data_IF_361280539782
#
_entry.id   IF_361280539782
#
_cell.length_a   1.000
_cell.length_b   1.000
_cell.length_c   1.000
_cell.angle_alpha   90.00
_cell.angle_beta   90.00
_cell.angle_gamma   90.00
#
_symmetry.space_group_name_H-M   'P 1'
#
loop_
_entity.id
_entity.type
_entity.pdbx_description
1 polymer ?
#
# COMPACT_ATOMS: atom_id res chain seq x y z
N UNK A 1 -28.27 -7.23 7.64
CA UNK A 1 -27.41 -6.29 8.07
C UNK A 1 -26.46 -5.92 8.69
N UNK A 2 -26.88 -5.68 10.14
CA UNK A 2 -26.57 -6.13 11.58
C UNK A 2 -25.19 -6.99 12.11
N UNK A 3 -24.86 -7.48 11.12
CA UNK A 3 -23.56 -8.32 11.68
C UNK A 3 -22.15 -8.11 10.19
N UNK A 4 -21.94 -6.94 9.68
CA UNK A 4 -21.20 -6.67 9.01
C UNK A 4 -20.05 -5.32 9.46
N UNK A 5 -19.26 -4.88 10.04
CA UNK A 5 -19.02 -3.92 10.85
C UNK A 5 -18.57 -2.82 9.48
N UNK A 6 -19.20 -2.11 9.89
CA UNK A 6 -19.19 -0.39 8.96
C UNK A 6 -18.12 0.04 7.95
N UNK A 7 -17.02 -0.34 8.60
CA UNK A 7 -15.66 -0.24 8.24
C UNK A 7 -15.41 -0.97 6.93
N UNK A 8 -15.60 -2.88 7.03
CA UNK A 8 -15.50 -3.37 5.95
C UNK A 8 -17.00 -2.73 4.97
N UNK A 9 -18.46 -2.84 5.17
CA UNK A 9 -19.28 -2.16 4.60
C UNK A 9 -18.41 -1.34 3.55
N UNK A 10 -17.68 0.25 3.87
CA UNK A 10 -16.98 1.03 3.06
C UNK A 10 -16.00 0.53 2.35
N UNK A 11 -14.86 -0.26 2.83
CA UNK A 11 -14.07 -0.71 1.91
C UNK A 11 -14.36 -1.44 0.93
N UNK A 12 -16.13 -2.06 0.64
CA UNK A 12 -16.70 -3.11 -0.31
C UNK A 12 -17.11 -2.17 -1.08
N UNK A 13 -17.91 -0.81 -0.79
CA UNK A 13 -18.61 0.34 -1.40
C UNK A 13 -16.99 0.70 -2.21
N UNK A 14 -16.08 1.03 -1.54
CA UNK A 14 -15.37 1.98 -2.84
C UNK A 14 -14.35 1.18 -3.62
N UNK A 15 -13.84 0.33 -2.79
CA UNK A 15 -13.17 -0.78 -3.78
C UNK A 15 -14.75 -1.22 -5.09
N UNK A 16 -15.83 -1.10 -5.03
CA UNK A 16 -17.51 -1.98 -6.11
C UNK A 16 -17.38 -0.44 -6.71
N UNK A 17 -17.24 0.61 -6.26
CA UNK A 17 -17.50 2.09 -6.63
C UNK A 17 -17.02 2.01 -8.63
N UNK A 18 -15.75 1.55 -8.83
CA UNK A 18 -15.37 1.36 -10.14
C UNK A 18 -15.96 0.29 -11.06
N UNK A 19 -16.84 -0.23 -10.40
CA UNK A 19 -17.71 -1.47 -10.94
C UNK A 19 -18.86 -1.29 -11.32
N UNK A 20 -19.29 -0.56 -10.90
CA UNK A 20 -20.76 -0.43 -10.71
C UNK A 20 -20.51 1.08 -10.59
N UNK A 21 -20.19 1.84 -11.69
CA UNK A 21 -20.38 3.57 -12.36
C UNK A 21 -21.53 3.44 -13.31
N UNK A 22 -21.64 4.42 -13.41
CA UNK A 22 -22.09 4.82 -14.95
C UNK A 22 -23.68 3.88 -15.32
N UNK A 23 -23.69 3.54 -16.15
CA UNK A 23 -24.83 2.26 -16.77
C UNK A 23 -24.86 1.15 -15.93
N UNK A 24 -24.04 0.58 -15.24
CA UNK A 24 -23.95 -0.62 -14.08
C UNK A 24 -24.03 -0.14 -12.97
N UNK A 25 -24.50 1.37 -12.70
CA UNK A 25 -24.69 1.87 -10.95
C UNK A 25 -26.57 1.38 -11.08
N UNK A 26 -27.51 1.08 -12.34
CA UNK A 26 -28.31 0.65 -12.48
C UNK A 26 -28.57 -0.94 -12.70
N UNK A 27 -27.78 -1.56 -12.35
CA UNK A 27 -27.69 -3.10 -11.57
C UNK A 27 -28.50 -3.42 -11.25
N UNK A 28 -29.73 -4.78 -11.42
CA UNK A 28 -30.43 -5.14 -9.97
C UNK A 28 -30.61 -6.50 -10.40
N UNK A 29 -30.04 -7.59 -11.47
CA UNK A 29 -29.93 -8.55 -11.46
C UNK A 29 -28.99 -8.97 -10.37
N UNK A 30 -28.99 -10.13 -8.97
CA UNK A 30 -27.97 -10.74 -8.65
C UNK A 30 -27.22 -11.58 -9.49
N UNK A 31 -27.33 -12.53 -10.31
CA UNK A 31 -26.57 -12.72 -11.38
C UNK A 31 -25.67 -11.86 -12.23
N UNK A 32 -26.06 -10.97 -12.55
CA UNK A 32 -25.04 -10.13 -13.07
C UNK A 32 -24.40 -9.35 -12.24
N UNK A 33 -25.00 -8.84 -10.87
CA UNK A 33 -23.76 -8.20 -10.37
C UNK A 33 -22.86 -9.37 -9.73
N UNK A 34 -23.09 -10.61 -9.49
CA UNK A 34 -22.07 -11.58 -9.30
C UNK A 34 -21.10 -12.01 -10.90
N UNK A 35 -21.36 -11.90 -11.22
CA UNK A 35 -20.55 -11.93 -12.88
C UNK A 35 -19.53 -10.61 -13.06
N UNK A 36 -19.94 -9.58 -12.72
CA UNK A 36 -18.77 -7.84 -12.40
C UNK A 36 -18.22 -8.63 -11.34
N UNK A 37 -18.90 -8.99 -10.30
CA UNK A 37 -17.21 -9.25 -8.59
C UNK A 37 -16.43 -10.42 -9.60
N UNK A 38 -17.07 -10.89 -9.86
CA UNK A 38 -16.08 -12.54 -10.21
C UNK A 38 -15.35 -11.90 -11.28
N UNK A 39 -15.40 -11.05 -12.23
CA UNK A 39 -14.62 -10.35 -13.55
C UNK A 39 -13.59 -9.87 -12.90
N UNK A 40 -13.90 -8.98 -11.94
CA UNK A 40 -12.70 -7.99 -11.20
C UNK A 40 -12.34 -8.52 -10.01
N UNK A 41 -12.54 -9.98 -9.59
CA UNK A 41 -11.96 -10.53 -8.16
C UNK A 41 -10.51 -10.18 -7.38
N UNK A 42 -9.42 -10.13 -9.25
CA UNK A 42 -8.37 -10.18 -8.25
C UNK A 42 -8.15 -8.30 -7.89
N UNK A 43 -8.86 -7.31 -8.41
CA UNK A 43 -8.68 -6.04 -7.95
C UNK A 43 -9.32 -5.77 -7.09
N UNK A 44 -10.73 -6.52 -7.02
CA UNK A 44 -11.29 -6.90 -5.44
C UNK A 44 -10.38 -7.08 -4.20
N UNK A 45 -9.77 -8.59 -4.28
CA UNK A 45 -9.28 -8.81 -3.71
C UNK A 45 -7.97 -7.94 -3.06
N UNK A 46 -7.51 -7.12 -3.91
CA UNK A 46 -5.91 -6.31 -3.42
C UNK A 46 -6.95 -5.53 -2.14
N UNK A 47 -7.67 -5.03 -3.41
CA UNK A 47 -8.55 -3.77 -1.92
C UNK A 47 -8.97 -4.22 -0.69
N UNK A 48 -9.50 -5.14 -0.47
CA UNK A 48 -10.37 -6.17 0.65
C UNK A 48 -10.03 -7.09 1.27
N UNK A 49 -9.04 -7.11 2.16
CA UNK A 49 -8.56 -7.79 3.43
C UNK A 49 -9.39 -9.09 3.05
N UNK A 50 -9.40 -10.55 3.10
CA UNK A 50 -9.78 -11.23 2.79
C UNK A 50 -11.11 -11.15 2.15
N UNK A 51 -11.09 -10.55 0.81
CA UNK A 51 -12.20 -10.63 -0.32
C UNK A 51 -13.01 -11.84 -0.17
N UNK A 52 -14.50 -11.80 0.33
CA UNK A 52 -14.70 -13.28 -0.21
C UNK A 52 -16.43 -12.72 -0.91
N UNK A 53 -16.45 -13.14 -1.92
CA UNK A 53 -17.62 -12.69 -2.94
C UNK A 53 -19.12 -13.05 -2.48
N UNK A 54 -19.24 -13.95 -1.18
CA UNK A 54 -20.79 -14.64 -0.91
C UNK A 54 -20.76 -13.25 0.36
N UNK A 55 -19.67 -12.89 0.96
CA UNK A 55 -19.99 -11.48 1.30
C UNK A 55 -20.17 -10.53 1.36
N UNK A 56 -19.43 -9.97 -0.16
CA UNK A 56 -19.63 -8.95 -0.76
C UNK A 56 -20.63 -8.93 -1.29
N UNK A 57 -21.08 -9.44 -1.85
CA UNK A 57 -22.83 -9.91 -3.01
C UNK A 57 -23.87 -9.21 -2.41
N UNK A 58 -24.48 -9.70 -1.24
CA UNK A 58 -25.60 -9.18 -0.63
C UNK A 58 -25.19 -7.62 -0.81
N UNK A 59 -24.41 -7.59 0.13
CA UNK A 59 -23.98 -5.84 0.59
C UNK A 59 -23.53 -4.80 -0.87
N UNK A 60 -23.13 -5.48 -2.31
CA UNK A 60 -23.17 -4.79 -3.31
C UNK A 60 -24.55 -4.64 -3.85
N UNK A 61 -25.00 -5.29 -3.47
CA UNK A 61 -27.03 -5.39 -4.19
C UNK A 61 -27.65 -4.97 -3.20
N UNK A 62 -27.46 -4.38 -2.18
CA UNK A 62 -27.93 -3.35 -1.53
C UNK A 62 -27.55 -2.13 -1.83
N UNK A 63 -26.59 -1.71 -1.71
CA UNK A 63 -25.92 -0.18 -2.61
C UNK A 63 -26.71 0.02 -3.98
N UNK A 64 -26.19 -1.40 -4.70
CA UNK A 64 -27.25 -0.63 -6.00
C UNK A 64 -28.56 -0.29 -5.56
N UNK A 65 -29.41 -1.11 -5.04
CA UNK A 65 -30.94 -0.68 -4.41
C UNK A 65 -31.02 0.21 -3.96
N UNK A 66 -30.07 0.57 -2.88
CA UNK A 66 -30.18 1.94 -2.34
C UNK A 66 -29.46 3.14 -3.42
N UNK A 67 -29.42 2.98 -4.70
CA UNK A 67 -28.91 3.84 -5.36
C UNK A 67 -27.73 4.46 -5.43
N UNK A 68 -26.69 3.71 -3.96
CA UNK A 68 -25.55 4.42 -3.60
C UNK A 68 -24.46 4.94 -4.27
N UNK A 69 -24.47 3.95 -5.61
CA UNK A 69 -23.66 4.16 -6.85
C UNK A 69 -23.54 4.76 -7.59
N UNK A 70 -24.94 5.47 -7.71
CA UNK A 70 -25.78 6.39 -8.91
C UNK A 70 -25.33 7.92 -8.36
N UNK A 71 -25.26 8.17 -7.12
CA UNK A 71 -24.35 9.64 -6.40
C UNK A 71 -24.09 9.67 -5.64
N UNK A 72 -23.21 11.09 -5.81
CA UNK A 72 -22.19 10.82 -4.97
C UNK A 72 -22.38 11.69 -3.35
N UNK A 73 -23.65 12.02 -3.14
CA UNK A 73 -23.97 12.78 -1.98
C UNK A 73 -24.92 11.89 -1.19
N UNK A 74 -25.54 10.61 -2.11
CA UNK A 74 -25.85 9.66 -0.65
C UNK A 74 -25.19 8.71 0.00
N UNK A 75 -24.16 8.43 -0.18
CA UNK A 75 -23.53 7.39 0.26
C UNK A 75 -22.85 8.33 1.56
N UNK A 76 -22.26 9.66 1.44
CA UNK A 76 -22.10 11.16 2.81
C UNK A 76 -22.90 10.53 3.65
N UNK A 77 -24.15 10.44 3.55
CA UNK A 77 -25.58 10.56 4.37
C UNK A 77 -25.82 9.18 5.17
N UNK A 78 -25.12 8.13 4.62
CA UNK A 78 -25.33 6.56 4.81
C UNK A 78 -23.94 6.27 5.66
N UNK A 79 -22.90 6.98 5.43
CA UNK A 79 -21.43 6.42 6.04
C UNK A 79 -20.74 8.27 6.34
N UNK A 80 -21.39 8.94 7.44
CA UNK A 80 -20.83 10.03 7.53
C UNK A 80 -19.28 10.57 7.21
N UNK A 81 -18.87 9.58 7.41
CA UNK A 81 -17.02 9.65 7.47
C UNK A 81 -16.66 8.54 6.03
N UNK A 82 -17.50 8.87 5.12
CA UNK A 82 -17.30 7.94 3.96
C UNK A 82 -16.11 8.55 2.97
N UNK A 83 -15.96 10.07 2.78
CA UNK A 83 -15.10 10.84 1.97
C UNK A 83 -14.24 11.94 3.03
N UNK A 84 -14.03 11.43 4.30
CA UNK A 84 -12.64 12.36 4.64
C UNK A 84 -11.44 11.07 5.25
N UNK A 85 -10.96 11.65 4.19
CA UNK A 85 -9.74 11.52 4.54
C UNK A 85 -8.73 12.00 5.79
N UNK A 86 -8.01 11.56 6.49
CA UNK A 86 -7.55 12.27 7.40
C UNK A 86 -7.05 13.84 6.59
N UNK A 87 -7.25 15.00 7.16
CA UNK A 87 -6.87 16.12 6.15
C UNK A 87 -5.50 16.37 6.60
N UNK A 88 -4.42 15.98 7.52
CA UNK A 88 -3.33 15.97 6.96
C UNK A 88 -3.03 14.91 5.79
N UNK A 89 -3.01 13.82 5.43
CA UNK A 89 -3.17 13.31 4.37
C UNK A 89 -3.74 13.51 3.14
N UNK A 90 -5.13 14.37 2.63
CA UNK A 90 -5.53 14.91 2.09
C UNK A 90 -4.32 16.03 1.49
N UNK A 91 -4.03 16.93 2.60
CA UNK A 91 -2.82 18.15 2.35
C UNK A 91 -1.45 17.99 2.05
N UNK A 92 -0.79 16.47 2.48
CA UNK A 92 0.21 16.04 1.82
C UNK A 92 0.09 15.23 0.15
N UNK A 93 -0.93 14.76 0.06
CA UNK A 93 -1.25 14.50 -1.35
C UNK A 93 -1.64 15.38 -2.05
N UNK A 94 -2.32 16.48 -1.67
CA UNK A 94 -2.32 17.80 -2.78
C UNK A 94 -0.68 18.28 -3.07
N UNK A 95 0.00 18.43 -2.15
CA UNK A 95 1.03 19.25 -2.05
C UNK A 95 1.97 17.95 -2.66
N UNK A 96 2.00 16.48 -3.00
CA UNK A 96 2.76 16.14 -3.85
C UNK A 96 2.35 15.78 -5.00
N UNK A 97 0.88 16.52 -5.61
CA UNK A 97 0.11 16.50 -6.94
C UNK A 97 0.84 17.70 -7.18
N UNK A 98 0.86 18.61 -6.95
CA UNK A 98 1.33 19.56 -6.93
C UNK A 98 3.19 19.99 -7.61
N UNK A 99 3.54 19.40 -6.58
CA UNK A 99 4.96 19.04 -6.76
C UNK A 99 5.41 18.42 -7.96
N UNK A 100 4.98 17.31 -8.22
CA UNK A 100 4.73 16.52 -9.46
C UNK A 100 4.14 17.13 -10.59
N UNK A 101 3.05 18.49 -10.36
CA UNK A 101 2.53 19.16 -11.57
C UNK A 101 3.90 19.98 -11.90
N UNK A 102 4.43 20.71 -11.07
CA UNK A 102 5.51 21.35 -11.19
C UNK A 102 7.12 21.31 -11.49
N UNK A 103 7.43 19.62 -11.31
CA UNK A 103 8.71 19.26 -11.71
C UNK A 103 8.18 18.94 -13.37
N UNK A 104 6.94 18.22 -13.72
CA UNK A 104 6.46 18.07 -14.84
C UNK A 104 6.68 19.19 -15.98
N UNK A 105 6.16 20.48 -15.82
CA UNK A 105 6.14 21.42 -16.03
C UNK A 105 7.58 22.13 -15.89
N UNK A 106 8.87 22.06 -14.91
CA UNK A 106 10.17 22.21 -15.23
C UNK A 106 10.74 20.94 -16.00
N UNK A 107 10.30 19.72 -16.29
CA UNK A 107 10.75 19.11 -17.36
C UNK A 107 10.23 19.41 -18.55
N UNK A 108 9.37 19.86 -18.54
CA UNK A 108 9.12 20.03 -19.72
C UNK A 108 9.83 21.61 -20.33
N UNK A 109 10.49 22.48 -19.83
CA UNK A 109 11.02 23.71 -20.08
C UNK A 109 12.92 23.22 -19.75
N UNK A 110 12.84 22.44 -19.67
CA UNK A 110 14.65 21.48 -19.48
C UNK A 110 14.59 20.54 -20.78
N UNK A 111 13.55 20.27 -21.48
CA UNK A 111 13.49 19.14 -22.06
C UNK A 111 13.46 19.86 -23.97
N UNK A 112 13.49 21.23 -23.66
CA UNK A 112 14.19 22.14 -24.77
C UNK A 112 15.61 22.25 -24.63
N UNK A 113 16.02 21.49 -23.51
CA UNK A 113 17.50 21.50 -23.90
C UNK A 113 18.15 19.87 -23.20
N UNK A 114 18.27 19.06 -24.21
CA UNK A 114 19.02 17.81 -23.90
C UNK A 114 17.94 16.37 -23.59
N UNK A 115 18.11 15.16 -23.96
CA UNK A 115 17.40 13.97 -23.96
C UNK A 115 17.90 12.91 -23.43
N UNK A 116 17.45 12.14 -22.98
CA UNK A 116 17.11 11.13 -22.16
C UNK A 116 18.21 10.87 -20.54
N UNK A 117 16.73 10.24 -19.85
CA UNK A 117 17.22 9.28 -18.49
C UNK A 117 16.36 8.73 -18.24
N UNK A 118 16.48 7.13 -18.90
CA UNK A 118 15.67 5.78 -18.49
C UNK A 118 14.46 5.35 -17.60
N UNK A 119 14.08 4.38 -18.59
CA UNK A 119 13.10 4.03 -17.83
C UNK A 119 12.95 2.24 -18.66
N UNK A 120 13.74 1.64 -17.11
CA UNK A 120 14.11 0.66 -17.05
C UNK A 120 14.16 -0.18 -15.83
N UNK A 121 13.62 -0.09 -14.52
CA UNK A 121 13.71 -0.73 -13.27
C UNK A 121 12.69 -1.59 -13.16
N UNK A 122 13.56 -2.55 -13.33
CA UNK A 122 13.55 -3.87 -12.85
C UNK A 122 13.20 -4.22 -11.41
N UNK A 123 11.66 -4.91 -10.97
CA UNK A 123 11.33 -5.11 -10.16
C UNK A 123 12.22 -5.93 -9.00
N UNK A 124 13.12 -5.22 -7.99
CA UNK A 124 13.71 -5.84 -7.06
C UNK A 124 12.86 -5.98 -5.65
N UNK A 125 12.00 -6.63 -4.60
CA UNK A 125 11.57 -7.07 -3.48
C UNK A 125 12.17 -6.33 -2.44
N UNK A 126 13.26 -5.49 -2.73
CA UNK A 126 13.94 -4.84 -1.50
C UNK A 126 13.11 -3.25 -1.52
N UNK A 127 12.73 -3.12 -2.35
CA UNK A 127 12.54 -1.20 -2.30
C UNK A 127 11.00 -1.05 -1.64
N UNK A 128 10.81 0.41 -0.77
CA UNK A 128 9.91 0.28 -0.28
C UNK A 128 8.89 0.66 -1.50
N UNK A 129 7.44 0.54 -1.13
CA UNK A 129 6.24 0.44 -2.06
C UNK A 129 6.41 1.97 -2.66
N UNK A 130 6.57 1.79 -4.20
CA UNK A 130 6.28 2.80 -4.69
C UNK A 130 5.25 3.85 -4.11
N UNK A 131 5.85 5.55 -3.91
CA UNK A 131 4.63 5.92 -3.33
C UNK A 131 3.34 5.79 -4.10
N UNK A 132 2.27 5.80 -3.38
CA UNK A 132 0.95 5.52 -3.78
C UNK A 132 0.70 6.81 -4.93
N UNK A 133 1.37 8.05 -4.48
CA UNK A 133 1.04 9.66 -4.85
C UNK A 133 2.04 10.24 -5.30
N UNK A 134 2.43 11.23 -6.38
CA UNK A 134 1.24 11.52 -7.29
C UNK A 134 -0.02 10.43 -7.72
N UNK A 135 -1.02 11.03 -8.47
CA UNK A 135 -1.78 10.06 -9.23
C UNK A 135 -1.68 10.09 -10.52
N UNK A 136 -1.30 8.79 -11.44
CA UNK A 136 -1.21 8.95 -12.57
C UNK A 136 -2.24 7.98 -13.28
N UNK A 137 -2.67 8.02 -14.23
CA UNK A 137 -3.47 7.37 -14.90
C UNK A 137 -2.57 6.04 -15.80
N UNK A 138 -2.88 4.86 -15.74
CA UNK A 138 -2.04 4.32 -16.82
C UNK A 138 -1.83 5.16 -18.17
N UNK A 139 -0.35 4.74 -18.76
CA UNK A 139 0.24 6.01 -19.82
C UNK A 139 -0.78 5.53 -21.21
N UNK A 140 -1.27 4.85 -21.27
CA UNK A 140 -1.95 4.34 -22.49
C UNK A 140 -3.35 5.17 -22.57
N UNK A 141 -3.90 4.82 -21.42
CA UNK A 141 -5.17 6.02 -21.33
C UNK A 141 -4.72 7.24 -21.34
N UNK A 142 -4.01 8.07 -20.50
CA UNK A 142 -3.16 9.32 -20.37
C UNK A 142 -2.92 9.33 -22.61
N UNK A 143 -1.98 8.92 -23.10
CA UNK A 143 -2.10 8.81 -24.58
C UNK A 143 -2.87 8.77 -25.18
N UNK A 144 -4.25 7.86 -25.30
CA UNK A 144 -5.17 8.02 -25.32
C UNK A 144 -6.23 9.09 -25.50
N UNK A 145 -6.21 9.82 -24.52
CA UNK A 145 -6.98 10.87 -24.21
C UNK A 145 -6.36 12.27 -24.28
N UNK A 146 -5.45 12.07 -24.10
CA UNK A 146 -4.54 13.90 -24.92
C UNK A 146 -4.75 13.33 -26.53
N UNK A 147 -4.41 12.93 -27.12
CA UNK A 147 -4.19 12.19 -28.83
C UNK A 147 -5.90 13.07 -29.11
N UNK A 148 -6.97 11.68 -28.45
CA UNK A 148 -8.66 12.13 -28.98
C UNK A 148 -8.62 14.23 -28.85
N UNK A 149 -8.25 14.51 -27.71
CA UNK A 149 -8.93 15.90 -27.07
C UNK A 149 -7.97 16.68 -27.96
N UNK A 150 -6.59 16.53 -28.40
CA UNK A 150 -6.17 17.27 -29.56
C UNK A 150 -6.36 17.04 -31.08
N UNK A 151 -6.89 15.84 -31.48
CA UNK A 151 -7.85 15.74 -32.85
C UNK A 151 -9.10 16.70 -32.78
N UNK A 152 -9.63 16.57 -31.35
CA UNK A 152 -10.85 17.21 -31.03
C UNK A 152 -10.99 18.93 -31.60
N UNK A 153 -9.89 19.81 -30.71
CA UNK A 153 -9.25 20.73 -31.08
C UNK A 153 -9.21 20.93 -32.16
N UNK A 154 -8.06 20.46 -33.03
CA UNK A 154 -7.44 20.86 -34.29
C UNK A 154 -8.77 20.57 -35.53
N UNK A 155 -9.66 19.78 -35.38
CA UNK A 155 -11.08 20.07 -36.08
C UNK A 155 -11.93 20.98 -35.74
N UNK A 156 -12.21 21.48 -34.19
CA UNK A 156 -12.76 22.60 -33.71
C UNK A 156 -12.23 23.84 -34.39
N UNK A 157 -10.93 24.22 -34.34
CA UNK A 157 -9.90 25.49 -34.79
C UNK A 157 -10.36 25.10 -36.31
N UNK A 158 -10.09 24.03 -37.13
CA UNK A 158 -10.41 24.26 -37.97
C UNK A 158 -11.54 24.54 -39.05
N UNK A 159 -12.90 24.56 -38.27
CA UNK A 159 -14.20 24.48 -38.78
C UNK A 159 -14.69 26.11 -38.20
N UNK A 160 -14.12 25.86 -37.08
CA UNK A 160 -13.98 27.65 -36.73
C UNK A 160 -13.39 28.51 -38.32
N UNK A 161 -11.56 28.22 -38.33
CA UNK A 161 -11.71 29.01 -39.21
C UNK A 161 -12.25 29.42 -40.82
N UNK A 162 -12.74 28.15 -41.17
CA UNK A 162 -13.77 28.26 -42.06
C UNK A 162 -15.04 29.13 -42.42
N UNK A 163 -15.37 29.23 -41.33
CA UNK A 163 -16.31 30.37 -41.06
C UNK A 163 -15.87 31.76 -40.99
N UNK A 164 -15.12 31.66 -39.78
CA UNK A 164 -14.60 33.22 -39.60
C UNK A 164 -13.53 34.06 -40.63
N UNK A 165 -12.76 32.87 -41.24
CA UNK A 165 -11.79 33.49 -42.08
C UNK A 165 -11.57 32.10 -43.42
N UNK A 166 -12.55 32.37 -44.52
CA UNK A 166 -12.42 31.39 -45.31
C UNK A 166 -11.30 31.46 -46.16
N UNK A 167 -10.68 32.67 -46.36
CA UNK A 167 -9.50 33.06 -47.28
C UNK A 167 -8.48 32.29 -46.94
N UNK A 168 -8.66 32.31 -45.13
CA UNK A 168 -6.86 32.19 -45.08
C UNK A 168 -6.31 29.70 -45.17
N UNK A 169 -7.63 29.61 -45.02
CA UNK A 169 -7.58 27.73 -45.16
C UNK A 169 -7.23 27.39 -46.82
N UNK A 170 -8.00 28.36 -47.71
CA UNK A 170 -7.47 28.56 -49.17
C UNK A 170 -6.44 28.59 -49.33
N UNK A 171 -6.04 29.82 -48.99
CA UNK A 171 -4.44 30.59 -49.29
C UNK A 171 -3.62 29.62 -49.10
N UNK A 172 -3.49 28.44 -47.75
CA UNK A 172 -2.00 28.16 -47.59
C UNK A 172 -2.76 26.46 -47.76
N UNK A 173 -3.78 25.81 -48.66
CA UNK A 173 -4.16 24.99 -49.21
C UNK A 173 -4.36 23.90 -48.15
N UNK A 174 -4.79 24.15 -46.96
CA UNK A 174 -5.33 23.62 -45.86
C UNK A 174 -6.62 22.86 -46.36
N UNK A 175 -6.84 21.77 -46.52
CA UNK A 175 -7.78 20.88 -46.54
C UNK A 175 -8.67 20.19 -45.82
N UNK A 176 -7.62 19.76 -44.70
CA UNK A 176 -8.34 19.06 -43.55
C UNK A 176 -7.57 19.57 -42.37
N UNK A 177 -8.24 19.57 -41.01
CA UNK A 177 -7.82 19.64 -39.67
C UNK A 177 -6.31 19.54 -39.19
N UNK A 178 -6.25 18.60 -39.98
CA UNK A 178 -4.86 17.25 -39.38
C UNK A 178 -3.44 17.96 -40.29
N UNK A 179 -4.18 18.82 -41.23
CA UNK A 179 -2.74 19.52 -42.22
C UNK A 179 -1.73 20.67 -41.02
N UNK A 180 -2.60 20.95 -40.11
CA UNK A 180 -2.21 21.65 -39.36
C UNK A 180 -2.07 21.49 -37.87
N UNK A 181 -1.06 21.08 -37.20
CA UNK A 181 -0.74 20.98 -35.64
C UNK A 181 -1.15 21.70 -34.66
N UNK A 182 -1.70 21.14 -33.56
CA UNK A 182 -2.62 21.94 -32.77
C UNK A 182 -1.78 23.24 -32.23
N UNK A 183 -0.37 23.37 -31.96
CA UNK A 183 0.57 24.61 -31.52
C UNK A 183 0.16 25.75 -32.60
N UNK A 184 0.49 25.07 -34.08
CA UNK A 184 0.36 26.20 -35.25
C UNK A 184 -1.07 26.94 -35.48
N UNK A 185 -1.73 25.99 -34.52
CA UNK A 185 -3.26 26.46 -34.87
C UNK A 185 -3.18 27.74 -33.44
N UNK A 186 -2.58 27.41 -32.70
CA UNK A 186 -3.31 27.98 -31.50
C UNK A 186 -2.41 29.54 -31.36
N UNK A 187 -0.63 29.19 -32.27
CA UNK A 187 -0.30 30.77 -32.61
C UNK A 187 -1.23 31.35 -33.76
N UNK A 188 -1.47 31.00 -34.65
CA UNK A 188 -2.49 31.25 -35.53
C UNK A 188 -3.68 32.36 -34.96
N UNK A 189 -4.94 31.43 -34.13
CA UNK A 189 -5.91 32.10 -32.98
C UNK A 189 -5.71 33.28 -32.24
N UNK A 190 -3.93 33.29 -31.38
CA UNK A 190 -3.81 34.51 -31.45
C UNK A 190 -3.45 35.84 -31.86
N UNK A 191 -3.02 35.42 -33.24
CA UNK A 191 -2.97 36.54 -33.98
C UNK A 191 -4.00 37.00 -35.07
N UNK A 192 -5.06 35.88 -35.12
CA UNK A 192 -6.60 36.14 -35.57
C UNK A 192 -7.81 37.10 -34.48
N UNK A 193 -7.22 36.60 -33.32
CA UNK A 193 -7.57 36.95 -32.18
C UNK A 193 -8.41 39.00 -32.46
N UNK A 194 -7.29 39.37 -32.48
CA UNK A 194 -7.15 40.97 -33.03
C UNK A 194 -7.86 41.41 -34.66
N UNK A 195 -8.21 40.38 -35.08
CA UNK A 195 -8.96 40.95 -36.30
C UNK A 195 -9.77 40.26 -36.90
N UNK A 196 -10.50 39.33 -35.63
CA UNK A 196 -12.29 39.36 -35.65
C UNK A 196 -13.30 40.34 -35.51
N UNK A 197 -14.42 40.36 -35.37
CA UNK A 197 -15.41 41.57 -35.56
C UNK A 197 -15.46 41.31 -34.46
N UNK A 198 -16.27 42.35 -33.34
CA UNK A 198 -16.20 41.34 -31.62
C UNK A 198 -17.78 41.15 -31.97
N UNK A 199 -17.68 40.22 -30.92
CA UNK A 199 -19.03 38.79 -30.37
C UNK A 199 -18.64 37.85 -31.50
N UNK A 200 -17.56 37.55 -32.13
CA UNK A 200 -17.12 36.47 -32.62
C UNK A 200 -17.06 35.44 -31.36
N UNK A 201 -15.85 35.52 -30.85
CA UNK A 201 -15.66 34.55 -29.62
C UNK A 201 -16.23 34.94 -28.37
N UNK A 202 -16.89 34.19 -28.17
CA UNK A 202 -17.99 33.59 -26.66
C UNK A 202 -17.15 34.10 -25.37
N UNK A 203 -17.50 34.97 -24.49
CA UNK A 203 -17.06 35.18 -23.11
C UNK A 203 -16.92 33.79 -22.67
N UNK A 204 -15.80 33.31 -21.79
CA UNK A 204 -16.22 32.26 -20.80
C UNK A 204 -14.82 32.73 -19.82
N UNK A 205 -14.70 32.04 -19.11
CA UNK A 205 -14.01 32.28 -17.50
C UNK A 205 -12.56 32.51 -17.55
N UNK A 206 -12.06 31.65 -18.54
CA UNK A 206 -10.63 31.89 -18.86
C UNK A 206 -10.78 32.78 -20.03
N UNK A 207 -9.08 33.71 -20.17
CA UNK A 207 -8.76 34.12 -21.46
C UNK A 207 -8.19 33.68 -22.45
N UNK A 208 -8.71 33.89 -23.71
CA UNK A 208 -8.29 33.12 -25.04
C UNK A 208 -6.46 32.48 -24.40
N UNK A 209 -5.40 34.03 -24.69
CA UNK A 209 -4.39 33.77 -23.99
C UNK A 209 -3.75 32.90 -23.57
N UNK A 210 -4.42 32.47 -22.11
CA UNK A 210 -4.28 31.81 -21.28
C UNK A 210 -4.86 30.18 -21.66
N UNK A 211 -5.72 29.89 -22.01
CA UNK A 211 -6.16 28.73 -22.72
C UNK A 211 -4.83 28.44 -23.92
N UNK A 212 -4.91 29.11 -25.28
CA UNK A 212 -4.12 28.64 -25.93
C UNK A 212 -2.43 28.59 -25.89
N UNK A 213 -2.28 28.99 -24.48
CA UNK A 213 -0.76 28.64 -23.84
C UNK A 213 -1.05 27.18 -23.33
N UNK A 214 -1.82 26.69 -22.15
CA UNK A 214 -2.11 25.57 -21.61
C UNK A 214 -2.46 24.80 -22.92
N UNK A 215 -3.31 24.79 -24.38
CA UNK A 215 -3.30 23.99 -25.03
C UNK A 215 -2.16 23.51 -26.27
N UNK A 216 -0.94 24.26 -25.89
CA UNK A 216 0.12 24.13 -26.45
C UNK A 216 0.45 22.90 -25.58
N UNK A 217 0.71 23.20 -24.26
CA UNK A 217 1.12 21.59 -23.32
C UNK A 217 0.52 20.17 -23.68
N UNK A 218 -1.32 20.30 -24.00
CA UNK A 218 -1.85 19.63 -24.43
C UNK A 218 -1.01 18.40 -25.74
N UNK A 219 -0.32 18.99 -26.48
CA UNK A 219 0.27 18.24 -27.75
C UNK A 219 1.66 18.26 -27.27
N UNK A 220 2.29 18.84 -26.60
CA UNK A 220 3.84 18.81 -26.11
C UNK A 220 4.01 17.46 -25.17
N UNK A 221 3.09 17.43 -23.89
CA UNK A 221 2.67 16.27 -23.32
C UNK A 221 2.27 14.73 -23.98
N UNK A 222 1.38 15.23 -25.49
CA UNK A 222 1.06 14.13 -25.78
C UNK A 222 2.79 13.61 -26.97
N UNK A 223 2.87 14.31 -27.58
CA UNK A 223 4.20 14.00 -28.68
C UNK A 223 5.38 13.71 -28.15
N UNK A 224 5.74 14.44 -26.47
CA UNK A 224 7.20 13.99 -25.93
C UNK A 224 6.55 12.62 -25.18
N UNK A 225 5.43 12.09 -25.35
CA UNK A 225 5.24 10.87 -24.56
C UNK A 225 5.11 10.97 -22.54
N UNK A 226 5.21 12.47 -22.40
CA UNK A 226 5.67 13.21 -20.95
C UNK A 226 4.20 12.49 -19.80
N UNK A 227 4.91 11.72 -18.83
CA UNK A 227 3.94 11.11 -18.00
C UNK A 227 2.92 12.85 -17.22
N UNK A 228 1.75 12.50 -16.75
CA UNK A 228 1.14 13.52 -15.85
C UNK A 228 0.27 13.54 -15.23
N UNK A 229 0.20 13.79 -14.00
CA UNK A 229 -0.77 13.64 -12.96
C UNK A 229 -2.02 13.49 -13.71
N UNK A 230 -3.31 12.80 -13.02
CA UNK A 230 -4.18 12.12 -13.56
C UNK A 230 -5.04 13.58 -13.30
N UNK A 231 -4.91 14.47 -12.63
CA UNK A 231 -5.51 15.73 -12.07
C UNK A 231 -5.28 16.76 -13.20
N UNK A 232 -3.68 16.49 -13.69
CA UNK A 232 -3.11 17.68 -14.89
C UNK A 232 -4.07 17.40 -15.96
N UNK A 233 -3.84 15.36 -16.40
CA UNK A 233 -4.77 15.16 -17.54
C UNK A 233 -5.85 15.94 -17.59
N UNK A 234 -6.87 16.31 -16.35
CA UNK A 234 -8.38 16.65 -16.18
C UNK A 234 -8.66 17.88 -16.88
N UNK A 235 -7.31 18.60 -15.95
CA UNK A 235 -7.28 20.17 -16.16
C UNK A 235 -7.47 20.38 -17.46
N UNK A 236 -6.30 19.55 -18.22
CA UNK A 236 -6.06 20.17 -20.01
C UNK A 236 -7.41 19.53 -20.51
N UNK A 237 -8.53 18.57 -20.61
CA UNK A 237 -9.52 18.17 -21.10
C UNK A 237 -10.71 19.71 -20.59
N UNK A 238 -10.07 20.04 -19.25
CA UNK A 238 -11.27 20.86 -18.88
C UNK A 238 -10.80 22.64 -20.14
N UNK A 239 -9.85 22.72 -19.84
CA UNK A 239 -9.15 24.26 -20.77
C UNK A 239 -9.78 24.23 -22.53
N UNK A 240 -9.70 22.43 -22.69
CA UNK A 240 -9.92 22.00 -24.22
C UNK A 240 -11.57 22.41 -24.22
N UNK A 241 -12.38 21.81 -23.53
CA UNK A 241 -13.59 22.06 -23.27
C UNK A 241 -13.92 23.78 -23.35
N UNK A 242 -13.45 24.77 -22.56
CA UNK A 242 -13.40 26.01 -22.34
C UNK A 242 -13.09 27.07 -23.97
N UNK A 243 -11.89 26.21 -24.41
CA UNK A 243 -11.62 26.92 -25.66
C UNK A 243 -12.62 26.74 -26.71
N UNK A 244 -13.23 25.24 -27.04
CA UNK A 244 -14.37 24.85 -28.00
C UNK A 244 -15.57 25.79 -27.20
N UNK A 245 -15.92 26.04 -26.66
CA UNK A 245 -16.86 26.97 -26.07
C UNK A 245 -17.11 28.44 -26.60
N UNK A 246 -15.59 28.86 -26.30
CA UNK A 246 -14.80 30.46 -26.60
C UNK A 246 -14.85 30.32 -28.83
N UNK A 247 -14.81 29.07 -28.74
CA UNK A 247 -14.74 29.28 -30.24
C UNK A 247 -16.13 28.61 -30.98
N UNK A 248 -17.20 28.86 -29.93
CA UNK A 248 -18.96 28.54 -30.25
C UNK A 248 -19.21 27.40 -30.60
N UNK A 249 -17.99 26.05 -30.47
CA UNK A 249 -18.25 24.96 -31.07
C UNK A 249 -19.17 23.80 -29.59
N UNK A 250 -20.38 24.00 -29.86
CA UNK A 250 -21.43 23.92 -28.97
C UNK A 250 -21.40 22.25 -28.44
N UNK A 251 -21.08 21.52 -29.85
CA UNK A 251 -21.24 19.99 -29.55
C UNK A 251 -20.00 19.60 -28.99
N UNK A 252 -18.61 19.78 -29.78
CA UNK A 252 -17.38 19.27 -29.30
C UNK A 252 -16.97 20.23 -27.60
N UNK A 253 -17.46 21.41 -27.16
CA UNK A 253 -17.48 21.75 -25.82
C UNK A 253 -18.72 20.51 -24.98
N UNK A 254 -19.72 20.39 -25.63
CA UNK A 254 -20.24 19.67 -24.56
C UNK A 254 -19.60 17.94 -24.51
N UNK A 255 -19.30 17.55 -25.30
CA UNK A 255 -18.14 16.53 -25.68
C UNK A 255 -16.90 16.10 -24.53
N UNK A 256 -16.40 17.34 -24.27
CA UNK A 256 -15.18 17.49 -23.68
C UNK A 256 -15.64 18.00 -22.09
N UNK A 257 -16.79 18.33 -22.02
CA UNK A 257 -17.49 18.31 -20.74
C UNK A 257 -17.70 17.13 -20.14
N UNK A 258 -18.60 16.42 -21.13
CA UNK A 258 -18.89 14.78 -20.39
C UNK A 258 -17.42 14.02 -20.39
N UNK A 259 -16.39 14.34 -20.84
CA UNK A 259 -14.95 13.57 -20.64
C UNK A 259 -14.30 13.78 -19.66
N UNK A 260 -14.59 15.84 -19.10
CA UNK A 260 -13.42 16.25 -17.82
C UNK A 260 -14.29 15.49 -16.89
N UNK A 261 -15.76 15.32 -16.91
CA UNK A 261 -16.63 15.11 -15.51
C UNK A 261 -16.68 13.29 -15.54
N UNK A 262 -16.50 12.81 -16.26
CA UNK A 262 -16.27 11.17 -16.32
C UNK A 262 -15.02 10.97 -15.80
N UNK A 263 -13.73 12.01 -16.04
CA UNK A 263 -12.45 11.50 -15.65
C UNK A 263 -12.14 12.44 -14.48
N UNK A 264 -13.10 13.03 -14.14
CA UNK A 264 -12.91 13.52 -12.39
C UNK A 264 -13.90 12.72 -11.21
N UNK A 265 -14.54 11.82 -12.07
CA UNK A 265 -15.36 10.79 -11.26
C UNK A 265 -14.11 9.92 -11.00
N UNK A 266 -13.59 9.20 -12.04
CA UNK A 266 -12.71 7.94 -11.88
C UNK A 266 -11.43 8.20 -11.02
N UNK A 267 -11.28 9.72 -11.30
CA UNK A 267 -9.86 10.02 -10.62
C UNK A 267 -10.06 10.07 -9.21
N UNK A 268 -11.18 10.30 -8.61
CA UNK A 268 -11.52 10.22 -7.27
C UNK A 268 -11.90 9.12 -6.89
N UNK A 269 -12.81 8.28 -7.83
CA UNK A 269 -12.63 6.64 -7.30
C UNK A 269 -10.62 6.09 -7.44
N UNK A 270 -9.81 6.85 -7.92
CA UNK A 270 -8.66 5.88 -7.95
C UNK A 270 -8.18 6.30 -6.76
N UNK A 271 -8.00 7.46 -6.23
CA UNK A 271 -7.83 8.02 -4.88
C UNK A 271 -8.08 7.71 -3.78
N UNK A 272 -9.46 7.11 -3.81
CA UNK A 272 -10.40 6.24 -3.03
C UNK A 272 -9.62 5.17 -2.48
N UNK A 273 -9.51 4.52 -4.09
CA UNK A 273 -8.70 3.10 -3.53
C UNK A 273 -7.17 3.25 -3.58
N UNK A 274 -6.79 4.09 -3.75
CA UNK A 274 -5.39 4.14 -3.37
C UNK A 274 -5.02 4.65 -1.91
N UNK A 275 -6.25 5.54 -1.63
CA UNK A 275 -6.00 5.63 0.17
C UNK A 275 -6.11 4.29 0.80
N UNK A 276 -7.18 3.03 0.45
CA UNK A 276 -7.73 2.68 0.88
C UNK A 276 -6.55 1.72 1.47
N UNK A 277 -5.54 1.61 0.12
CA UNK A 277 -4.20 0.41 0.04
C UNK A 277 -3.37 0.95 0.67
N UNK A 278 -3.38 2.30 1.12
CA UNK A 278 -2.37 2.79 2.50
C UNK A 278 -2.68 2.61 3.55
N UNK A 279 -4.34 2.66 3.84
CA UNK A 279 -4.40 2.19 4.93
C UNK A 279 -4.60 0.77 5.54
N UNK A 280 -4.62 0.07 4.59
CA UNK A 280 -4.27 -1.27 4.85
C UNK A 280 -2.88 -1.25 5.27
N UNK A 281 -2.20 -1.00 4.47
CA UNK A 281 -0.72 -1.13 4.29
C UNK A 281 -0.45 -0.97 5.77
N UNK A 282 -0.43 0.02 6.00
CA UNK A 282 -0.17 1.10 7.72
C UNK A 282 -0.93 0.25 8.63
N UNK A 283 -1.81 -0.12 8.46
CA UNK A 283 -2.40 -1.19 9.94
C UNK A 283 -1.87 -2.66 9.69
N UNK A 284 -1.10 -3.06 8.92
CA UNK A 284 -0.54 -4.28 8.26
C UNK A 284 0.47 -4.47 9.04
N UNK A 285 1.24 -2.96 8.86
CA UNK A 285 3.49 -2.78 9.14
C UNK A 285 2.85 -2.65 10.72
N UNK A 286 1.65 -1.88 11.22
CA UNK A 286 1.42 -1.11 12.60
C UNK A 286 1.25 -3.33 13.53
N UNK A 287 0.60 -3.81 12.66
CA UNK A 287 0.49 -5.23 13.91
C UNK A 287 1.52 -5.91 13.50
N UNK A 288 2.56 -6.00 12.68
CA UNK A 288 3.97 -6.65 12.47
C UNK A 288 4.74 -6.27 13.75
N UNK A 289 4.71 -4.69 13.87
CA UNK A 289 5.34 -4.06 14.61
C UNK A 289 5.02 -4.35 16.04
N UNK A 290 3.74 -4.75 16.53
CA UNK A 290 3.49 -5.13 17.37
C UNK A 290 4.06 -6.36 17.88
N UNK A 291 3.92 -7.37 16.91
CA UNK A 291 4.26 -8.50 17.00
C UNK A 291 5.80 -8.58 17.82
N UNK A 292 6.84 -7.80 16.95
CA UNK A 292 7.90 -7.36 16.58
C UNK A 292 8.36 -7.10 18.57
N UNK A 293 7.38 -6.07 18.83
CA UNK A 293 7.63 -5.89 20.04
C UNK A 293 7.09 -6.31 21.50
N UNK A 294 6.52 -7.47 21.13
CA UNK A 294 6.03 -8.57 21.87
C UNK A 294 6.58 -9.79 22.04
N UNK A 295 7.31 -10.31 20.94
CA UNK A 295 8.71 -11.27 21.15
C UNK A 295 9.73 -10.47 21.78
N UNK A 296 10.01 -9.23 21.67
CA UNK A 296 11.20 -8.40 21.96
C UNK A 296 11.12 -8.10 23.48
N UNK A 297 9.91 -8.39 23.70
CA UNK A 297 9.56 -8.51 25.43
C UNK A 297 9.90 -10.11 25.95
N UNK A 298 9.27 -11.26 25.55
CA UNK A 298 9.36 -12.50 25.64
C UNK A 298 11.12 -12.61 25.83
N UNK A 299 11.74 -12.47 24.72
CA UNK A 299 13.27 -12.52 24.78
C UNK A 299 13.58 -12.45 25.72
N UNK A 300 13.52 -10.87 26.15
CA UNK A 300 13.81 -9.90 27.55
C UNK A 300 13.85 -10.62 28.41
N UNK A 301 12.44 -11.11 28.78
CA UNK A 301 11.91 -11.90 29.81
C UNK A 301 12.78 -13.61 30.42
N UNK A 302 12.75 -13.91 29.41
CA UNK A 302 13.29 -15.70 29.44
C UNK A 302 14.73 -15.53 29.91
N UNK A 303 15.34 -14.00 29.36
CA UNK A 303 16.88 -13.80 29.44
C UNK A 303 16.93 -13.30 30.88
N UNK A 304 16.39 -12.80 31.18
CA UNK A 304 16.24 -12.22 32.76
C UNK A 304 16.10 -13.48 33.38
N UNK A 305 14.94 -14.00 33.42
CA UNK A 305 14.63 -15.46 33.96
C UNK A 305 16.36 -16.33 34.39
N UNK A 306 16.78 -16.86 33.16
CA UNK A 306 17.70 -17.34 32.76
C UNK A 306 19.11 -17.00 33.53
N UNK A 307 19.21 -15.84 33.76
CA UNK A 307 20.22 -15.11 34.64
C UNK A 307 19.95 -15.30 36.08
N UNK A 308 18.74 -14.93 36.13
CA UNK A 308 18.47 -15.14 37.73
C UNK A 308 18.28 -16.65 38.46
N UNK A 309 17.61 -17.14 37.37
CA UNK A 309 17.63 -19.25 37.92
C UNK A 309 19.60 -19.69 37.51
N UNK A 310 20.26 -19.11 37.14
CA UNK A 310 22.08 -19.07 37.22
C UNK A 310 22.39 -19.05 38.75
N UNK A 311 21.92 -17.60 39.05
CA UNK A 311 22.42 -16.85 40.11
C UNK A 311 22.05 -17.89 41.87
N UNK A 312 20.66 -17.79 41.31
CA UNK A 312 19.91 -19.14 42.54
C UNK A 312 20.20 -20.13 42.66
N UNK A 313 20.72 -20.94 41.30
CA UNK A 313 21.40 -22.32 41.24
C UNK A 313 23.30 -21.80 41.66
N UNK A 314 23.89 -20.99 41.68
CA UNK A 314 25.30 -20.73 42.04
C UNK A 314 25.70 -20.48 43.30
N UNK A 315 24.18 -19.60 43.68
CA UNK A 315 24.00 -19.50 45.29
C UNK A 315 24.21 -20.83 45.83
N UNK A 316 23.21 -21.98 45.70
CA UNK A 316 22.79 -22.58 46.58
C UNK A 316 24.20 -24.03 46.25
N UNK A 317 24.91 -23.94 45.27
CA UNK A 317 26.34 -24.87 44.88
C UNK A 317 27.17 -24.34 46.36
N UNK A 318 26.89 -22.89 46.01
CA UNK A 318 28.13 -22.33 47.21
C UNK A 318 27.92 -22.96 48.51
N UNK A 319 26.76 -23.00 48.88
CA UNK A 319 26.00 -23.14 50.52
C UNK A 319 26.29 -24.62 50.35
N UNK A 320 26.61 -25.70 49.60
CA UNK A 320 26.89 -26.72 49.49
C UNK A 320 28.39 -27.09 49.91
N UNK A 321 29.36 -26.34 48.95
CA UNK A 321 31.15 -26.14 49.21
C UNK A 321 31.38 -25.94 50.27
N UNK A 322 30.58 -24.56 50.74
CA UNK A 322 31.11 -23.85 52.20
C UNK A 322 30.45 -24.71 53.60
N UNK A 323 29.58 -25.51 53.31
CA UNK A 323 29.53 -26.77 54.50
C UNK A 323 30.51 -27.66 54.32
N UNK A 324 30.87 -27.96 53.51
CA UNK A 324 31.81 -28.98 53.07
C UNK A 324 32.91 -28.77 53.46
N UNK A 325 33.70 -27.73 52.99
CA UNK A 325 34.93 -26.77 53.30
C UNK A 325 34.79 -27.19 55.14
N UNK A 326 33.66 -26.35 55.62
CA UNK A 326 33.51 -26.61 57.04
C UNK A 326 33.59 -27.80 57.75
N UNK A 327 33.36 -28.89 56.88
CA UNK A 327 33.42 -30.33 57.55
C UNK A 327 34.45 -30.70 57.41
N UNK A 328 35.20 -31.14 56.70
CA UNK A 328 36.23 -31.32 55.90
C UNK A 328 37.32 -30.86 56.94
N UNK A 329 37.46 -29.18 57.44
CA UNK A 329 38.68 -28.56 57.81
C UNK A 329 38.34 -28.49 59.20
N UNK A 330 37.21 -28.27 59.60
CA UNK A 330 37.00 -28.02 61.38
C UNK A 330 37.14 -29.15 61.88
N UNK A 331 36.77 -30.58 61.51
CA UNK A 331 36.52 -31.96 62.44
C UNK A 331 38.03 -32.51 62.92
N UNK A 332 38.82 -31.75 62.48
CA UNK A 332 40.63 -31.83 62.83
C UNK A 332 40.73 -31.02 64.23
N UNK A 333 39.96 -30.48 64.28
CA UNK A 333 39.93 -29.38 65.36
C UNK A 333 40.01 -29.96 66.94
N UNK A 334 39.44 -31.25 66.60
CA UNK A 334 39.58 -32.14 68.38
C UNK A 334 40.73 -33.03 68.67
N UNK A 335 41.91 -32.48 69.43
CA UNK A 335 42.98 -33.49 69.91
C UNK A 335 41.72 -34.47 70.69
N UNK A 336 42.46 -35.40 71.16
CA UNK A 336 42.01 -36.74 72.06
C UNK A 336 41.89 -36.43 73.09
N UNK A 337 41.05 -36.65 74.81
CA UNK A 337 40.90 -36.85 75.49
C UNK A 337 39.39 -37.46 75.92
N UNK A 338 39.57 -38.90 76.62
CA UNK A 338 39.03 -39.24 77.41
C UNK A 338 37.41 -40.08 77.41
N UNK A 339 37.47 -41.37 77.11
CA UNK A 339 36.44 -42.17 77.01
C UNK A 339 35.28 -42.49 77.80
N UNK A 340 33.68 -42.70 77.85
CA UNK A 340 32.72 -42.54 78.59
C UNK A 340 31.93 -43.36 78.02
N UNK A 341 31.20 -44.07 77.72
CA UNK A 341 29.95 -44.71 76.89
C UNK A 341 28.43 -44.37 77.70
N UNK A 342 27.57 -44.03 76.92
CA UNK A 342 26.26 -44.85 76.55
C UNK A 342 25.42 -43.97 75.62
N UNK A 343 25.01 -44.92 74.71
CA UNK A 343 24.06 -44.94 73.43
C UNK A 343 22.93 -43.72 73.55
N UNK A 344 22.90 -43.21 72.42
CA UNK A 344 21.37 -43.00 71.93
C UNK A 344 21.50 -42.43 70.21
N UNK A 345 20.62 -42.95 69.55
CA UNK A 345 21.20 -43.22 68.38
C UNK A 345 19.91 -41.92 67.35
N UNK A 346 21.40 -41.20 66.58
CA UNK A 346 20.61 -40.72 65.21
C UNK A 346 21.55 -40.36 63.72
N UNK A 347 21.97 -41.65 63.06
CA UNK A 347 22.33 -41.86 61.88
C UNK A 347 21.83 -43.17 61.41
N UNK A 348 20.77 -42.66 60.45
CA UNK A 348 20.67 -43.90 59.75
C UNK A 348 19.41 -43.41 58.85
N UNK A 349 19.18 -42.11 58.53
CA UNK A 349 18.00 -41.28 57.71
C UNK A 349 17.90 -40.47 56.49
N UNK A 350 19.59 -40.31 56.59
CA UNK A 350 19.89 -38.45 55.45
C UNK A 350 19.86 -38.93 54.08
N UNK A 351 20.62 -39.76 54.26
CA UNK A 351 21.84 -40.81 52.70
C UNK A 351 20.60 -41.07 52.26
N UNK A 352 19.71 -41.65 52.21
CA UNK A 352 18.33 -42.11 51.40
C UNK A 352 17.62 -41.19 50.59
N UNK A 353 17.39 -39.58 50.89
CA UNK A 353 17.10 -38.92 50.18
C UNK A 353 17.89 -38.11 49.26
N UNK A 354 18.47 -38.38 48.85
CA UNK A 354 19.47 -37.69 47.77
C UNK A 354 19.68 -37.99 46.64
N UNK A 355 18.69 -39.26 46.65
CA UNK A 355 18.58 -40.08 44.86
C UNK A 355 17.36 -39.42 44.08
N UNK A 356 16.06 -38.88 44.98
CA UNK A 356 14.87 -39.13 44.37
C UNK A 356 14.39 -37.33 43.96
N UNK A 357 15.69 -36.52 44.17
CA UNK A 357 15.32 -35.24 43.41
C UNK A 357 16.37 -35.46 42.43
N UNK A 358 17.50 -35.99 41.98
CA UNK A 358 17.98 -36.09 40.91
C UNK A 358 17.34 -37.02 39.89
N UNK A 359 16.42 -37.70 39.60
CA UNK A 359 14.73 -37.81 39.53
C UNK A 359 14.17 -37.24 39.00
N UNK A 360 13.57 -35.82 39.86
CA UNK A 360 12.87 -34.75 39.37
C UNK A 360 13.16 -34.45 38.45
N UNK A 361 14.42 -33.77 38.27
CA UNK A 361 14.94 -33.27 37.33
C UNK A 361 14.70 -33.75 35.65
N UNK A 362 14.65 -34.84 35.65
CA UNK A 362 14.41 -35.38 34.31
C UNK A 362 13.18 -35.98 34.24
N UNK A 363 12.00 -35.34 35.43
CA UNK A 363 10.46 -35.94 35.52
C UNK A 363 10.03 -34.37 34.83
N UNK A 364 11.17 -33.11 34.70
CA UNK A 364 10.38 -32.00 34.47
C UNK A 364 9.64 -32.18 33.06
N UNK A 365 8.19 -32.34 32.91
CA UNK A 365 7.20 -32.72 31.90
C UNK A 365 7.67 -31.80 30.76
N UNK A 366 8.20 -31.99 29.70
CA UNK A 366 7.44 -31.26 28.40
C UNK A 366 6.30 -31.35 28.40
N UNK A 367 5.25 -29.83 27.85
CA UNK A 367 3.74 -29.62 27.35
C UNK A 367 3.92 -28.78 26.09
N UNK A 368 4.02 -29.15 24.97
CA UNK A 368 3.27 -28.47 23.83
C UNK A 368 4.07 -27.87 22.78
N UNK A 369 5.04 -28.94 21.91
CA UNK A 369 5.10 -28.61 20.85
C UNK A 369 6.42 -28.55 20.65
N UNK A 370 7.09 -29.57 19.26
CA UNK A 370 7.94 -29.92 18.85
C UNK A 370 8.61 -31.46 18.88
N UNK A 371 8.17 -32.18 18.52
CA UNK A 371 8.58 -33.62 18.61
C UNK A 371 9.15 -33.84 17.03
N UNK A 372 10.59 -33.90 16.52
CA UNK A 372 11.19 -33.98 16.13
C UNK A 372 12.71 -34.17 15.63
N UNK A 373 13.59 -32.80 16.55
CA UNK A 373 15.18 -32.87 16.47
C UNK A 373 15.35 -33.04 17.22
N UNK A 374 14.98 -33.47 18.84
CA UNK A 374 15.98 -33.78 20.13
C UNK A 374 16.19 -34.91 19.99
N UNK A 375 15.40 -36.11 19.46
CA UNK A 375 15.53 -37.38 19.83
C UNK A 375 16.58 -38.00 18.82
N UNK A 376 17.18 -37.31 17.79
CA UNK A 376 18.33 -37.32 17.01
C UNK A 376 20.08 -37.15 17.72
N UNK A 377 19.21 -36.19 18.61
CA UNK A 377 20.64 -35.31 18.77
C UNK A 377 21.41 -36.32 20.56
N UNK A 378 20.17 -36.92 21.25
CA UNK A 378 20.32 -37.73 22.62
C UNK A 378 21.07 -38.78 22.07
N UNK A 379 20.49 -39.41 21.12
CA UNK A 379 20.88 -40.91 20.53
C UNK A 379 22.56 -40.78 20.53
N UNK A 380 22.65 -39.70 19.33
CA UNK A 380 24.33 -39.50 19.21
C UNK A 380 25.00 -39.18 20.52
N UNK A 381 24.65 -38.09 21.21
CA UNK A 381 25.66 -37.93 22.40
C UNK A 381 25.69 -39.36 23.29
N UNK A 382 24.67 -40.51 23.96
CA UNK A 382 24.85 -41.52 24.21
C UNK A 382 25.82 -42.17 23.61
N UNK A 383 25.77 -42.94 22.20
CA UNK A 383 26.73 -43.26 21.48
C UNK A 383 28.11 -43.18 22.11
N UNK A 384 28.59 -41.58 21.83
CA UNK A 384 29.50 -41.02 21.89
C UNK A 384 30.09 -41.55 23.30
N UNK A 385 29.14 -40.82 24.42
CA UNK A 385 29.43 -40.97 25.63
C UNK A 385 29.99 -42.95 26.03
N UNK A 386 29.21 -44.00 25.67
CA UNK A 386 29.53 -45.07 25.62
C UNK A 386 30.83 -45.60 24.91
N UNK A 387 31.25 -45.12 23.70
CA UNK A 387 32.53 -45.30 23.23
C UNK A 387 33.46 -44.76 24.20
N UNK A 388 33.15 -43.75 25.00
CA UNK A 388 34.28 -42.79 25.73
C UNK A 388 34.48 -43.70 26.57
N UNK A 389 33.68 -44.32 27.35
CA UNK A 389 33.12 -45.03 28.45
C UNK A 389 34.24 -46.99 28.38
N UNK A 390 33.78 -47.29 27.02
CA UNK A 390 34.45 -48.52 26.60
C UNK A 390 36.36 -48.52 26.21
N UNK A 391 36.66 -47.15 25.45
CA UNK A 391 37.73 -46.72 25.49
C UNK A 391 38.87 -46.60 26.80
N UNK A 392 37.73 -45.85 27.92
CA UNK A 392 38.48 -45.77 29.28
C UNK A 392 38.73 -46.95 29.95
N UNK A 393 37.51 -47.75 29.77
CA UNK A 393 38.00 -48.87 30.12
C UNK A 393 38.88 -50.47 29.76
N UNK A 394 39.52 -49.87 28.49
CA UNK A 394 40.42 -50.77 28.06
C UNK A 394 42.09 -49.91 28.42
N UNK A 395 41.67 -48.88 28.00
CA UNK A 395 43.39 -48.38 28.68
C UNK A 395 43.48 -48.63 30.37
N UNK A 396 42.61 -49.11 30.74
CA UNK A 396 43.01 -48.98 32.65
C UNK A 396 43.59 -50.41 32.73
N UNK A 397 43.08 -51.16 31.68
CA UNK A 397 43.43 -53.21 31.83
C UNK A 397 44.40 -53.77 31.61
N UNK A 398 45.06 -52.98 30.65
CA UNK A 398 46.55 -53.54 29.77
C UNK A 398 47.96 -52.50 30.92
#
# INVERSE_FOLDING_TARGET
MDTIPSSEQRAIFLACRAIFSGTNANIRKTKTIRAHLESHHSALQALIPNYDIWRALPLVKYFLEKGLFQSSSKPQLQFPSLLEPCPARQTQHAALEEEASHSNEQALQELAETYEAEQYQTLSSERPPAPLFPLYLPYHAQHHILTTVQQVLEECIFDFCQRCLPDEPTIRGWDCAAAVELSKWTRLLGRWASRLPDGTLRPTDLTLETMLATVVKIRHTAVHRLPTTAQGVCDLVAVAGNLAATLGDALRSAQLDDLHRDLQEKITILESNKSLLEANLACQLDRIQAERDRLDREEQAIRAKTIQDDGENKRMVGLLVERSVDHIFKVWAVGPEAEGAYSSGYAAAEIGRFSEWGLSLLRGRIVGGGLGLGLRVLGVICCFLLLALGIWYTAFLD
#
